data_IF_274966492947
#
_entry.id   IF_274966492947
#
_cell.length_a   1.000
_cell.length_b   1.000
_cell.length_c   1.000
_cell.angle_alpha   90.00
_cell.angle_beta   90.00
_cell.angle_gamma   90.00
#
_symmetry.space_group_name_H-M   'P 1'
#
loop_
_entity.id
_entity.type
_entity.pdbx_description
1 polymer ?
#
# COMPACT_ATOMS: atom_id res chain seq x y z
N UNK A 1 8.34 -12.34 -30.09
CA UNK A 1 7.52 -11.27 -30.01
C UNK A 1 7.14 -11.54 -28.77
N UNK A 2 6.55 -10.49 -27.99
CA UNK A 2 5.75 -10.43 -26.91
C UNK A 2 4.20 -10.39 -27.05
N UNK A 3 3.61 -10.19 -26.36
CA UNK A 3 1.73 -10.08 -26.17
C UNK A 3 1.72 -8.58 -26.46
N UNK A 4 2.34 -7.86 -26.08
CA UNK A 4 2.55 -5.92 -26.40
C UNK A 4 2.15 -5.96 -27.91
N UNK A 5 3.24 -6.92 -28.89
CA UNK A 5 2.91 -6.97 -30.13
C UNK A 5 2.01 -7.43 -31.19
N UNK A 6 1.38 -8.75 -30.56
CA UNK A 6 0.05 -8.61 -31.11
C UNK A 6 -1.01 -8.30 -30.84
N UNK A 7 -1.27 -7.26 -29.53
CA UNK A 7 -2.17 -6.40 -29.21
C UNK A 7 -1.90 -5.01 -30.34
N UNK A 8 -1.23 -5.03 -31.04
CA UNK A 8 -1.49 -3.72 -31.65
C UNK A 8 -1.56 -4.07 -33.20
N UNK A 9 -1.59 -5.55 -33.46
CA UNK A 9 -1.66 -6.05 -34.55
C UNK A 9 -3.46 -6.51 -34.82
N UNK A 10 -4.69 -6.52 -33.75
CA UNK A 10 -5.61 -6.81 -33.10
C UNK A 10 -5.49 -8.38 -33.26
N UNK A 11 -5.08 -8.91 -32.64
CA UNK A 11 -4.69 -10.11 -32.55
C UNK A 11 -4.30 -10.77 -30.85
N UNK A 12 -5.88 -11.68 -30.88
CA UNK A 12 -5.88 -11.54 -29.11
C UNK A 12 -5.34 -13.20 -28.77
N UNK A 13 -4.62 -13.45 -28.22
CA UNK A 13 -4.73 -15.13 -28.05
C UNK A 13 -5.55 -15.86 -26.80
N UNK A 14 -6.70 -17.17 -26.87
CA UNK A 14 -7.23 -17.03 -26.30
C UNK A 14 -6.53 -18.48 -25.70
N UNK A 15 -6.62 -18.51 -24.64
CA UNK A 15 -6.08 -19.88 -24.01
C UNK A 15 -7.58 -20.69 -23.70
N UNK A 16 -6.87 -21.82 -24.68
CA UNK A 16 -8.05 -23.46 -24.32
C UNK A 16 -7.86 -24.01 -23.16
N UNK A 17 -8.50 -23.90 -22.18
CA UNK A 17 -8.20 -24.79 -20.90
C UNK A 17 -8.86 -26.26 -20.38
N UNK A 18 -10.08 -25.91 -21.68
CA UNK A 18 -10.83 -26.69 -21.37
C UNK A 18 -11.16 -28.25 -22.47
N UNK A 19 -11.02 -29.76 -22.03
CA UNK A 19 -10.70 -30.74 -22.74
C UNK A 19 -12.28 -30.91 -23.86
N UNK A 20 -13.41 -29.84 -23.58
CA UNK A 20 -14.19 -29.85 -24.24
C UNK A 20 -13.76 -29.51 -25.82
N UNK A 21 -13.04 -28.19 -25.72
CA UNK A 21 -12.53 -27.56 -26.66
C UNK A 21 -11.99 -28.67 -28.06
N UNK A 22 -11.17 -29.58 -27.82
CA UNK A 22 -10.63 -30.47 -28.30
C UNK A 22 -11.11 -31.57 -29.10
N UNK A 23 -12.80 -31.33 -28.66
CA UNK A 23 -13.26 -32.91 -29.79
C UNK A 23 -13.87 -32.34 -30.71
N UNK A 24 -13.89 -30.54 -31.04
CA UNK A 24 -14.44 -30.03 -32.28
C UNK A 24 -13.33 -29.58 -33.19
N UNK A 25 -12.50 -30.15 -32.52
CA UNK A 25 -11.05 -29.22 -33.45
C UNK A 25 -10.62 -29.92 -34.80
N UNK A 26 -11.53 -30.69 -35.70
CA UNK A 26 -11.49 -31.02 -36.61
C UNK A 26 -11.69 -29.84 -37.58
N UNK A 27 -12.38 -29.03 -37.70
CA UNK A 27 -12.70 -27.81 -39.14
C UNK A 27 -13.44 -26.55 -37.88
N UNK A 28 -12.02 -26.08 -36.78
CA UNK A 28 -12.79 -24.37 -36.96
C UNK A 28 -11.01 -23.81 -36.23
N UNK A 29 -10.87 -23.28 -37.65
CA UNK A 29 -9.53 -22.57 -37.71
C UNK A 29 -9.45 -21.50 -36.17
N UNK A 30 -8.79 -21.55 -35.63
CA UNK A 30 -8.83 -20.39 -34.42
C UNK A 30 -9.41 -18.94 -35.33
N UNK A 31 -10.77 -18.30 -34.52
CA UNK A 31 -11.42 -17.68 -34.68
C UNK A 31 -11.00 -16.56 -33.99
N UNK A 32 -9.65 -15.80 -34.94
CA UNK A 32 -9.08 -14.29 -34.25
C UNK A 32 -10.72 -13.58 -34.67
N UNK A 33 -11.25 -13.40 -33.10
CA UNK A 33 -11.60 -12.01 -33.05
C UNK A 33 -11.43 -10.69 -33.48
N UNK A 34 -11.25 -10.17 -34.12
CA UNK A 34 -11.15 -8.95 -34.86
C UNK A 34 -11.92 -8.02 -33.73
N UNK A 35 -10.91 -7.28 -32.61
CA UNK A 35 -11.41 -6.22 -32.27
C UNK A 35 -11.07 -5.14 -32.35
N UNK A 36 -12.27 -4.34 -32.60
CA UNK A 36 -11.81 -2.63 -33.19
C UNK A 36 -10.95 -2.43 -32.47
N UNK A 37 -9.50 -2.00 -32.97
CA UNK A 37 -8.42 -1.17 -32.49
C UNK A 37 -8.92 0.24 -31.18
N UNK A 38 -10.02 0.96 -31.30
CA UNK A 38 -10.27 1.35 -30.60
C UNK A 38 -10.81 1.13 -29.66
N UNK A 39 -11.46 0.18 -29.38
CA UNK A 39 -11.71 -0.91 -27.72
C UNK A 39 -10.61 -0.97 -27.13
N UNK A 40 -9.62 -1.49 -27.71
CA UNK A 40 -8.49 -1.78 -27.38
C UNK A 40 -7.58 -0.92 -26.97
N UNK A 41 -7.22 0.21 -28.03
CA UNK A 41 -6.63 1.30 -27.05
C UNK A 41 -7.34 2.13 -26.22
N UNK A 42 -8.73 2.18 -25.71
CA UNK A 42 -9.31 2.25 -24.58
C UNK A 42 -8.99 2.08 -23.50
N UNK A 43 -9.18 0.49 -23.42
CA UNK A 43 -8.31 -0.45 -22.35
C UNK A 43 -6.82 -0.14 -22.09
N UNK A 44 -5.98 -0.03 -22.84
CA UNK A 44 -4.66 0.72 -23.19
C UNK A 44 -4.73 1.61 -22.18
N UNK A 45 -5.34 3.08 -22.47
CA UNK A 45 -5.19 3.90 -21.73
C UNK A 45 -5.95 4.22 -20.35
N UNK A 46 -7.03 3.06 -20.07
CA UNK A 46 -7.77 2.77 -19.04
C UNK A 46 -6.86 2.27 -17.83
N UNK A 47 -5.44 1.51 -18.34
CA UNK A 47 -4.92 0.65 -18.03
C UNK A 47 -3.88 1.45 -17.09
N UNK A 48 -3.27 1.96 -18.12
CA UNK A 48 -1.85 3.33 -17.59
C UNK A 48 -2.82 3.87 -16.42
N UNK A 49 -3.83 5.15 -17.07
CA UNK A 49 -4.26 5.72 -16.04
C UNK A 49 -4.67 4.82 -14.20
N UNK A 50 -4.89 3.69 -14.27
CA UNK A 50 -4.88 2.85 -13.24
C UNK A 50 -3.92 2.93 -12.42
N UNK A 51 -2.80 2.56 -13.22
CA UNK A 51 -1.18 2.13 -12.83
C UNK A 51 -0.56 3.42 -12.40
N UNK A 52 -0.84 4.53 -13.10
CA UNK A 52 -0.30 5.89 -12.74
C UNK A 52 -0.80 5.95 -10.90
N UNK A 53 -2.33 6.08 -11.38
CA UNK A 53 -3.12 6.73 -9.58
C UNK A 53 -2.46 5.05 -8.76
N UNK A 54 -2.27 3.98 -8.95
CA UNK A 54 -1.76 3.34 -7.86
C UNK A 54 -0.16 3.69 -7.30
N UNK A 55 0.72 4.05 -8.40
CA UNK A 55 2.03 4.13 -8.18
C UNK A 55 2.29 5.87 -7.11
N UNK A 56 1.36 6.50 -7.77
CA UNK A 56 1.28 7.74 -6.84
C UNK A 56 0.33 7.63 -5.04
N UNK A 57 -0.17 6.63 -5.28
CA UNK A 57 -0.74 6.13 -3.72
C UNK A 57 0.33 5.48 -2.76
N UNK A 58 1.05 4.66 -3.75
CA UNK A 58 2.18 4.04 -2.82
C UNK A 58 3.35 4.92 -2.92
N UNK A 59 3.74 5.82 -3.68
CA UNK A 59 4.70 6.48 -3.23
C UNK A 59 4.48 7.88 -2.34
N UNK A 60 3.22 8.23 -2.05
CA UNK A 60 2.85 8.91 -0.47
C UNK A 60 2.48 7.89 0.80
N UNK A 61 2.47 6.79 0.14
CA UNK A 61 2.80 5.67 1.49
C UNK A 61 3.96 6.04 1.69
N UNK A 62 4.49 5.25 1.31
CA UNK A 62 6.30 5.18 1.66
C UNK A 62 7.06 6.55 1.88
N UNK A 63 6.81 7.71 1.28
CA UNK A 63 7.22 8.48 2.10
C UNK A 63 7.01 8.58 3.43
N UNK A 64 5.57 8.56 3.63
CA UNK A 64 4.98 9.27 4.82
C UNK A 64 5.40 7.89 6.30
N UNK A 65 5.89 6.88 5.55
CA UNK A 65 6.49 5.30 6.32
C UNK A 65 7.71 5.76 6.85
N UNK A 66 8.29 6.62 5.99
CA UNK A 66 9.77 7.23 5.64
C UNK A 66 9.77 7.97 7.30
N UNK A 67 9.15 8.85 6.67
CA UNK A 67 8.69 10.07 8.03
C UNK A 67 7.89 9.58 9.15
N UNK A 68 6.97 8.63 9.06
CA UNK A 68 6.73 8.20 10.56
C UNK A 68 7.84 7.32 11.33
N UNK A 69 8.31 6.42 10.82
CA UNK A 69 9.43 5.98 11.10
C UNK A 69 11.04 6.56 12.17
N UNK A 70 10.84 8.45 11.47
CA UNK A 70 11.57 8.74 12.24
C UNK A 70 11.07 10.39 13.32
N UNK A 71 9.66 9.86 13.77
CA UNK A 71 9.13 10.75 14.40
C UNK A 71 9.47 9.76 15.70
N UNK A 72 10.14 10.73 17.44
CA UNK A 72 10.42 10.36 18.15
C UNK A 72 9.29 9.45 19.08
N UNK A 73 9.27 8.44 19.50
CA UNK A 73 7.94 7.90 20.71
C UNK A 73 7.31 8.81 21.36
N UNK A 74 7.94 9.65 21.91
CA UNK A 74 7.60 10.94 22.87
C UNK A 74 6.88 11.80 22.46
N UNK A 75 6.86 12.06 20.65
CA UNK A 75 6.16 12.95 20.19
C UNK A 75 4.64 12.47 19.42
N UNK A 76 4.54 11.48 19.62
CA UNK A 76 3.87 10.43 18.65
C UNK A 76 2.58 11.04 19.40
N UNK A 77 2.29 10.90 21.03
CA UNK A 77 1.24 11.53 21.51
C UNK A 77 1.29 13.18 21.97
N UNK A 78 2.04 13.56 22.08
CA UNK A 78 1.93 15.07 22.01
C UNK A 78 1.24 15.62 21.13
N UNK A 79 1.25 15.28 19.97
CA UNK A 79 0.18 15.90 18.77
C UNK A 79 -1.06 15.80 19.03
N UNK A 80 -1.21 14.70 19.93
CA UNK A 80 -2.62 14.64 19.73
C UNK A 80 -3.18 15.50 21.03
N UNK A 81 -3.30 16.56 21.15
CA UNK A 81 -3.26 17.65 22.63
C UNK A 81 -5.11 17.55 22.90
N UNK A 82 -5.70 17.64 21.26
CA UNK A 82 -7.04 17.51 21.11
C UNK A 82 -7.54 15.91 22.18
N UNK A 83 -6.56 15.09 22.16
CA UNK A 83 -7.25 13.33 22.88
C UNK A 83 -6.84 13.30 24.50
N UNK A 84 -5.94 14.11 24.29
CA UNK A 84 -4.90 13.48 25.78
C UNK A 84 -4.73 15.31 26.38
N UNK A 85 -4.83 14.78 27.53
CA UNK A 85 -4.83 16.55 28.07
C UNK A 85 -3.41 16.69 29.17
N UNK A 86 -2.98 15.22 29.53
CA UNK A 86 -1.84 15.04 30.27
C UNK A 86 -0.99 13.87 29.88
N UNK A 87 0.46 13.97 29.94
CA UNK A 87 1.32 12.93 29.41
C UNK A 87 2.45 12.49 30.88
N UNK A 88 2.90 11.69 30.65
CA UNK A 88 3.81 11.05 31.50
C UNK A 88 5.36 11.93 30.99
N UNK A 89 6.24 11.18 31.55
CA UNK A 89 7.91 11.64 31.26
C UNK A 89 8.49 11.24 30.27
N UNK A 90 7.61 9.98 29.47
CA UNK A 90 7.81 9.06 28.55
C UNK A 90 6.88 9.91 27.38
N UNK A 91 5.97 10.61 27.63
CA UNK A 91 5.23 11.15 26.36
C UNK A 91 3.89 10.48 26.42
N UNK A 92 3.85 9.17 27.25
CA UNK A 92 2.53 8.22 27.15
C UNK A 92 1.33 9.19 27.63
N UNK A 93 0.12 9.54 27.04
CA UNK A 93 -1.06 9.88 27.69
C UNK A 93 -1.54 9.64 29.43
N UNK A 94 -1.65 9.97 30.04
CA UNK A 94 -2.32 9.50 31.16
C UNK A 94 -4.18 9.88 31.93
N UNK A 95 -4.03 11.31 31.22
CA UNK A 95 -5.56 11.87 30.72
C UNK A 95 -6.08 11.93 29.90
N UNK A 96 -7.39 11.84 29.66
CA UNK A 96 -7.71 11.68 28.26
C UNK A 96 -8.47 13.41 28.12
N UNK A 97 -8.88 13.72 26.90
CA UNK A 97 -9.48 14.92 27.04
C UNK A 97 -10.41 15.96 27.62
N UNK A 98 -10.78 14.94 28.43
CA UNK A 98 -11.31 15.87 29.62
C UNK A 98 -11.06 16.13 30.71
N UNK A 99 -9.40 15.51 31.22
CA UNK A 99 -9.19 15.22 32.58
C UNK A 99 -9.13 14.47 32.98
N UNK A 100 -9.75 12.91 32.97
CA UNK A 100 -9.65 12.10 33.69
C UNK A 100 -8.87 10.87 33.41
N UNK A 101 -8.74 10.08 34.33
CA UNK A 101 -7.41 9.24 34.33
C UNK A 101 -7.87 8.22 33.25
N UNK A 102 -7.18 7.75 32.61
CA UNK A 102 -6.89 6.96 31.29
C UNK A 102 -7.23 5.28 31.97
N UNK A 103 -8.16 4.90 31.67
CA UNK A 103 -8.12 3.33 32.34
C UNK A 103 -6.89 2.21 31.63
N UNK A 104 -6.68 1.38 32.94
CA UNK A 104 -5.65 0.52 33.09
C UNK A 104 -5.55 -0.11 31.64
N UNK A 105 -6.66 -0.78 30.98
CA UNK A 105 -6.44 -1.43 29.96
C UNK A 105 -6.24 -0.37 28.67
N UNK A 106 -6.39 0.64 28.57
CA UNK A 106 -6.26 1.63 27.36
C UNK A 106 -5.09 2.15 27.66
N UNK A 107 -4.24 2.29 29.09
CA UNK A 107 -3.10 2.86 29.17
C UNK A 107 -2.28 1.81 28.69
N UNK A 108 -2.56 0.23 28.83
CA UNK A 108 -1.75 -0.50 28.51
C UNK A 108 -1.50 -0.90 27.11
N UNK A 109 -2.72 -0.36 26.19
CA UNK A 109 -2.88 -0.26 24.82
C UNK A 109 -1.71 1.07 24.33
N UNK A 110 -1.61 1.87 24.88
CA UNK A 110 -1.10 2.94 24.63
C UNK A 110 0.48 2.70 24.86
N UNK A 111 0.70 2.27 25.45
CA UNK A 111 2.02 1.64 26.20
C UNK A 111 2.86 0.58 25.05
N UNK A 112 1.89 -0.62 24.54
CA UNK A 112 2.36 -1.18 23.90
C UNK A 112 2.43 -0.79 21.96
N UNK A 113 1.80 0.44 21.81
CA UNK A 113 2.22 1.40 20.70
C UNK A 113 2.94 2.15 21.22
N UNK A 114 3.28 2.76 22.16
CA UNK A 114 4.94 3.32 22.36
C UNK A 114 5.75 2.04 22.37
N UNK A 115 6.05 0.98 22.48
CA UNK A 115 7.09 -0.16 22.95
C UNK A 115 7.29 -0.15 21.34
N UNK A 116 6.55 -0.61 20.26
CA UNK A 116 6.23 -0.89 18.69
C UNK A 116 6.84 0.22 18.48
N UNK A 117 6.75 1.68 18.93
CA UNK A 117 7.07 2.74 18.07
C UNK A 117 8.66 2.94 18.27
N UNK A 118 8.79 2.89 19.42
CA UNK A 118 10.16 3.05 19.98
C UNK A 118 11.37 1.66 19.55
N UNK A 119 10.92 0.36 19.27
CA UNK A 119 11.46 -0.09 18.35
C UNK A 119 11.66 0.19 16.85
N UNK A 120 11.08 0.57 16.54
CA UNK A 120 11.03 1.10 14.97
C UNK A 120 11.79 1.93 14.53
N UNK A 121 11.87 3.15 15.93
CA UNK A 121 12.84 4.20 15.94
C UNK A 121 14.45 4.19 16.23
N UNK A 122 14.37 2.98 17.21
CA UNK A 122 15.70 2.69 17.52
C UNK A 122 15.98 1.95 16.36
N UNK A 123 15.38 1.19 15.16
CA UNK A 123 16.31 0.67 13.91
C UNK A 123 16.28 1.57 13.09
N UNK A 124 15.44 2.68 12.76
CA UNK A 124 15.31 3.76 12.02
C UNK A 124 17.10 4.73 12.75
N UNK A 125 17.41 5.06 13.90
CA UNK A 125 18.15 5.68 13.97
C UNK A 125 19.61 4.75 14.08
N UNK A 126 19.75 3.62 13.91
CA UNK A 126 20.92 2.57 13.93
C UNK A 126 20.88 2.54 12.03
N UNK A 127 19.91 2.97 11.70
CA UNK A 127 20.25 2.14 9.59
C UNK A 127 20.85 3.72 9.77
N UNK A 128 20.33 5.32 10.13
CA UNK A 128 20.78 6.66 10.03
C UNK A 128 21.93 6.79 10.19
N UNK A 129 22.65 6.00 11.38
CA UNK A 129 24.06 6.04 11.98
C UNK A 129 24.94 5.50 11.12
N UNK A 130 24.40 4.26 10.33
CA UNK A 130 25.12 3.41 9.56
C UNK A 130 25.32 4.32 7.75
N UNK A 131 24.34 4.98 7.71
CA UNK A 131 24.44 5.62 5.99
C UNK A 131 25.33 6.88 6.52
N UNK A 132 25.69 7.33 7.87
CA UNK A 132 26.65 8.59 7.99
C UNK A 132 27.70 8.19 8.37
N UNK A 133 28.20 6.91 8.37
CA UNK A 133 29.57 6.47 8.30
C UNK A 133 29.99 5.65 6.79
#
# INVERSE_FOLDING_TARGET
MRDEDLVLTGIRLQDRTSSADTAQSFNIAPALGLVAPEILAEEISLKAKRESERREAKARSDASRKEAGAKPPSEMFLNQLEKYSRFDDKGIPTHDASGKEIAKSQLKKLQKLYDVQSKRYAAYLKLKEKREL
#
